data_IF_689214225735
#
_entry.id   IF_689214225735
#
_cell.length_a   1.000
_cell.length_b   1.000
_cell.length_c   1.000
_cell.angle_alpha   90.00
_cell.angle_beta   90.00
_cell.angle_gamma   90.00
#
_symmetry.space_group_name_H-M   'P 1'
#
loop_
_entity.id
_entity.type
_entity.pdbx_description
1 polymer ?
#
# COMPACT_ATOMS: atom_id res chain seq x y z
N UNK A 1 -34.80 16.84 -29.63
CA UNK A 1 -33.52 17.69 -28.50
C UNK A 1 -33.77 17.14 -27.14
N UNK A 2 -34.62 17.29 -26.55
CA UNK A 2 -34.12 16.66 -25.17
C UNK A 2 -33.66 15.40 -24.62
N UNK A 3 -34.24 14.22 -24.75
CA UNK A 3 -33.78 12.81 -25.03
C UNK A 3 -32.17 12.78 -25.47
N UNK A 4 -31.56 13.19 -26.40
CA UNK A 4 -30.17 13.39 -26.38
C UNK A 4 -29.02 14.12 -25.74
N UNK A 5 -29.52 15.59 -25.10
CA UNK A 5 -29.29 15.81 -23.63
C UNK A 5 -29.15 15.06 -22.60
N UNK A 6 -30.24 14.40 -22.38
CA UNK A 6 -30.36 13.58 -21.22
C UNK A 6 -29.19 12.54 -21.67
N UNK A 7 -29.11 12.52 -22.25
CA UNK A 7 -28.13 10.85 -22.56
C UNK A 7 -26.89 11.13 -22.34
N UNK A 8 -26.71 12.08 -23.14
CA UNK A 8 -24.75 13.21 -23.02
C UNK A 8 -24.79 13.68 -21.50
N UNK A 9 -25.14 14.04 -20.51
CA UNK A 9 -25.61 14.13 -19.22
C UNK A 9 -25.24 12.99 -18.56
N UNK A 10 -26.06 12.10 -18.57
CA UNK A 10 -26.10 10.70 -18.00
C UNK A 10 -24.67 9.95 -18.58
N UNK A 11 -23.64 10.11 -19.56
CA UNK A 11 -22.52 9.55 -20.09
C UNK A 11 -21.35 10.16 -19.30
N UNK A 12 -21.56 11.65 -19.03
CA UNK A 12 -20.77 12.69 -17.87
C UNK A 12 -20.38 12.21 -16.80
N UNK A 13 -21.75 11.82 -16.24
CA UNK A 13 -21.82 11.62 -14.96
C UNK A 13 -21.24 10.57 -14.25
N UNK A 14 -21.65 9.44 -14.95
CA UNK A 14 -20.95 8.23 -15.03
C UNK A 14 -19.31 8.13 -15.04
N UNK A 15 -19.13 9.38 -15.05
CA UNK A 15 -17.40 9.32 -15.79
C UNK A 15 -16.98 9.72 -14.14
N UNK A 16 -18.07 10.63 -13.12
CA UNK A 16 -17.56 10.68 -11.98
C UNK A 16 -17.51 10.10 -10.71
N UNK A 17 -17.66 8.87 -11.05
CA UNK A 17 -17.89 7.96 -10.06
C UNK A 17 -16.78 6.87 -9.55
N UNK A 18 -15.66 7.81 -8.87
CA UNK A 18 -14.47 7.52 -7.47
C UNK A 18 -14.88 6.79 -6.77
N UNK A 19 -15.66 5.92 -5.96
CA UNK A 19 -16.06 4.87 -4.91
C UNK A 19 -14.89 4.15 -4.70
N UNK A 20 -14.05 4.20 -5.22
CA UNK A 20 -12.88 3.11 -5.08
C UNK A 20 -11.59 3.92 -4.33
N UNK A 21 -11.32 3.01 -2.60
CA UNK A 21 -10.12 3.29 -2.09
C UNK A 21 -8.94 2.79 -2.69
N UNK A 22 -7.80 3.62 -2.51
CA UNK A 22 -6.35 2.81 -3.38
C UNK A 22 -5.53 3.26 -1.95
N UNK A 23 -5.39 1.97 -1.63
CA UNK A 23 -3.88 1.35 -0.85
C UNK A 23 -3.08 2.31 -1.59
N UNK A 24 -2.24 3.29 -1.05
CA UNK A 24 -1.32 4.13 -1.88
C UNK A 24 0.04 4.22 -0.97
N UNK A 25 -0.04 3.86 0.22
CA UNK A 25 0.88 4.29 1.46
C UNK A 25 1.97 5.45 1.61
N UNK A 26 1.60 6.32 0.81
CA UNK A 26 2.18 7.64 1.05
C UNK A 26 1.38 8.12 2.42
N UNK A 27 0.38 7.47 3.13
CA UNK A 27 -0.24 7.88 4.84
C UNK A 27 1.13 7.53 5.85
N UNK A 28 2.38 6.63 5.11
CA UNK A 28 3.52 6.36 6.18
C UNK A 28 4.72 7.86 6.40
N UNK A 29 4.27 8.66 5.32
CA UNK A 29 5.37 9.82 4.91
C UNK A 29 6.97 9.21 5.34
N UNK A 30 7.08 8.43 4.88
CA UNK A 30 8.59 8.08 5.05
C UNK A 30 9.48 9.00 4.54
N UNK A 31 10.57 9.09 5.08
CA UNK A 31 11.85 9.86 4.79
C UNK A 31 12.34 8.96 3.76
N UNK A 32 13.43 9.79 2.37
CA UNK A 32 13.66 9.36 1.42
C UNK A 32 14.53 7.93 1.29
N UNK A 33 14.38 7.11 0.47
CA UNK A 33 15.20 5.83 0.65
C UNK A 33 15.81 5.24 1.91
N UNK A 34 14.46 5.21 2.52
CA UNK A 34 13.90 4.23 3.95
C UNK A 34 12.78 3.18 3.64
N UNK A 35 12.93 2.54 4.88
CA UNK A 35 12.26 1.07 5.47
C UNK A 35 11.71 1.00 6.59
N UNK A 36 10.35 1.31 6.77
CA UNK A 36 9.59 0.74 8.13
C UNK A 36 9.34 -0.63 8.28
N UNK A 37 9.77 -1.75 8.64
CA UNK A 37 9.19 -2.77 9.36
C UNK A 37 8.54 -2.97 10.86
N UNK A 38 8.43 -2.21 11.65
CA UNK A 38 7.58 -2.18 12.81
C UNK A 38 6.74 -1.53 12.94
N UNK A 39 5.26 -2.12 12.76
CA UNK A 39 4.48 -1.49 12.62
C UNK A 39 3.93 -0.87 14.39
N UNK A 40 4.97 -1.30 15.66
CA UNK A 40 4.53 -0.64 16.92
C UNK A 40 3.25 -1.79 17.40
N UNK A 41 3.05 -0.79 18.30
CA UNK A 41 1.63 -1.66 19.33
C UNK A 41 0.54 -1.99 18.56
N UNK A 42 0.36 -1.39 16.73
CA UNK A 42 -0.78 -1.87 16.42
C UNK A 42 -0.65 -2.93 15.70
N UNK A 43 0.66 -3.20 15.16
CA UNK A 43 1.16 -4.43 15.16
C UNK A 43 0.65 -4.91 13.29
N UNK A 44 0.24 -4.02 12.80
CA UNK A 44 -0.41 -4.15 11.28
C UNK A 44 0.19 -2.52 10.59
N UNK A 45 0.67 -2.64 9.35
CA UNK A 45 0.36 -0.87 8.61
C UNK A 45 -1.50 -1.28 7.79
N UNK A 46 -1.94 0.13 7.74
CA UNK A 46 -2.65 0.20 7.48
C UNK A 46 -3.06 1.29 6.04
N UNK A 47 -3.63 0.76 4.92
CA UNK A 47 -3.37 2.61 3.81
C UNK A 47 -4.68 1.58 3.34
N UNK A 48 -5.78 2.64 3.33
CA UNK A 48 -6.92 2.84 2.55
C UNK A 48 -7.99 1.62 2.95
N UNK A 49 -8.98 0.36 2.41
CA UNK A 49 -9.67 -0.56 3.10
C UNK A 49 -8.55 -1.54 3.45
N UNK A 50 -7.17 -1.64 3.56
CA UNK A 50 -6.77 -2.88 3.84
C UNK A 50 -5.40 -2.41 4.81
N UNK A 51 -5.53 -3.78 5.63
CA UNK A 51 -4.44 -3.80 7.07
C UNK A 51 -3.60 -4.70 6.85
N UNK A 52 -1.80 -4.63 6.83
CA UNK A 52 -1.04 -5.50 6.72
C UNK A 52 -0.41 -5.44 7.51
N UNK A 53 -0.68 -6.89 8.13
CA UNK A 53 0.17 -7.73 9.37
C UNK A 53 1.88 -7.51 9.52
N UNK A 54 2.05 -7.29 10.38
CA UNK A 54 3.25 -6.93 10.92
C UNK A 54 4.32 -7.54 11.92
N UNK A 55 4.86 -8.62 11.73
CA UNK A 55 5.20 -8.83 13.16
C UNK A 55 6.81 -8.65 13.69
N UNK A 56 7.29 -7.56 14.47
CA UNK A 56 8.57 -7.34 14.44
C UNK A 56 8.73 -7.72 15.93
N UNK A 57 10.30 -8.17 16.39
CA UNK A 57 10.81 -8.82 17.12
C UNK A 57 11.96 -7.61 17.60
N UNK A 58 12.06 -6.99 18.54
CA UNK A 58 13.21 -5.83 19.19
C UNK A 58 14.20 -6.61 19.81
N UNK A 59 13.99 -7.96 20.20
CA UNK A 59 15.17 -8.42 20.60
C UNK A 59 16.32 -9.13 19.70
N UNK A 60 15.55 -9.26 18.67
CA UNK A 60 16.55 -9.48 17.72
C UNK A 60 16.59 -8.51 16.26
N UNK A 61 16.01 -7.05 16.42
CA UNK A 61 15.77 -6.44 15.23
C UNK A 61 15.22 -7.21 14.11
N UNK A 62 14.47 -8.51 13.89
CA UNK A 62 13.85 -9.16 12.72
C UNK A 62 12.42 -8.80 12.79
N UNK A 63 12.07 -9.25 11.76
CA UNK A 63 10.49 -9.13 11.25
C UNK A 63 10.26 -10.14 10.30
N UNK A 64 8.33 -10.35 10.72
CA UNK A 64 8.03 -10.92 9.47
C UNK A 64 6.57 -10.09 8.68
N UNK A 65 6.10 -10.73 8.13
CA UNK A 65 4.37 -9.82 7.50
C UNK A 65 5.53 -8.97 6.23
N UNK A 66 4.47 -7.98 6.64
CA UNK A 66 4.81 -6.72 5.61
C UNK A 66 5.36 -5.80 6.23
N UNK A 67 6.12 -4.58 5.82
CA UNK A 67 6.47 -3.72 5.63
C UNK A 67 6.22 -2.22 4.13
N UNK A 68 6.63 -1.43 4.94
CA UNK A 68 6.90 -0.23 4.24
C UNK A 68 7.86 0.23 3.67
N UNK A 69 7.74 0.46 2.39
CA UNK A 69 9.66 1.08 1.53
C UNK A 69 9.04 2.11 0.48
N UNK A 70 10.23 3.10 0.58
CA UNK A 70 10.21 3.93 -0.59
C UNK A 70 12.46 4.21 -1.20
N UNK A 71 12.46 2.55 -0.58
CA UNK A 71 14.11 2.20 -1.38
C UNK A 71 13.93 2.04 -3.07
N UNK A 72 14.83 2.79 -3.87
CA UNK A 72 14.93 2.92 -5.22
C UNK A 72 16.02 1.96 -5.45
N UNK A 73 17.10 1.39 -4.63
CA UNK A 73 17.95 0.52 -4.84
C UNK A 73 17.38 -0.71 -5.76
N UNK A 74 17.85 -1.12 -6.88
CA UNK A 74 17.46 -1.99 -7.84
C UNK A 74 18.34 -2.49 -8.35
N UNK A 75 19.52 -2.47 -7.93
CA UNK A 75 21.05 -2.92 -8.47
C UNK A 75 21.78 -3.79 -7.90
N UNK A 76 21.60 -3.72 -6.55
CA UNK A 76 22.21 -4.20 -5.22
C UNK A 76 21.69 -5.59 -5.27
N UNK A 77 22.31 -7.04 -5.22
CA UNK A 77 21.42 -8.23 -4.93
C UNK A 77 22.01 -8.78 -4.05
N UNK A 78 21.09 -9.65 -3.57
CA UNK A 78 21.15 -10.74 -2.06
C UNK A 78 20.34 -9.91 -1.41
N UNK A 79 20.25 -10.67 -0.11
CA UNK A 79 18.90 -10.47 1.25
C UNK A 79 19.70 -9.04 2.03
N UNK A 80 20.34 -8.54 1.87
CA UNK A 80 20.64 -7.29 2.08
C UNK A 80 19.58 -6.24 1.19
N UNK A 81 18.97 -6.46 0.22
CA UNK A 81 18.16 -5.29 -0.19
C UNK A 81 16.85 -6.44 -0.56
N UNK A 82 16.52 -6.70 0.92
CA UNK A 82 15.15 -7.01 0.85
C UNK A 82 13.95 -6.25 0.66
N UNK A 83 14.41 -5.07 1.53
CA UNK A 83 12.93 -4.17 1.24
C UNK A 83 13.07 -3.28 0.03
N UNK A 84 13.71 -3.34 -0.95
CA UNK A 84 13.82 -3.08 -2.37
C UNK A 84 12.98 -3.59 -3.66
N UNK A 85 12.01 -3.27 -4.03
CA UNK A 85 11.53 -3.28 -5.20
C UNK A 85 12.43 -3.60 -6.63
N UNK A 86 12.50 -4.64 -7.47
CA UNK A 86 13.17 -4.40 -8.65
C UNK A 86 12.24 -2.81 -9.64
N UNK A 87 11.52 -2.76 -9.63
CA UNK A 87 10.63 -1.62 -10.28
C UNK A 87 11.59 -0.08 -9.89
N UNK A 88 11.99 -0.68 -8.82
CA UNK A 88 12.65 0.96 -8.05
C UNK A 88 11.79 1.98 -7.27
N UNK A 89 10.30 2.27 -7.70
CA UNK A 89 9.51 2.02 -6.99
C UNK A 89 8.25 1.38 -6.75
N UNK A 90 7.12 1.82 -6.46
CA UNK A 90 5.75 1.92 -6.09
C UNK A 90 5.21 1.86 -7.71
N UNK A 91 3.84 1.34 -7.93
CA UNK A 91 2.94 1.36 -9.18
C UNK A 91 2.59 2.47 -9.06
N UNK A 92 2.05 2.57 -10.26
CA UNK A 92 1.52 4.12 -10.85
C UNK A 92 2.46 5.43 -10.54
N UNK A 93 3.66 5.48 -10.34
CA UNK A 93 4.67 6.19 -9.94
C UNK A 93 4.56 6.73 -8.46
N UNK A 94 4.01 5.64 -7.45
CA UNK A 94 3.96 6.04 -6.37
C UNK A 94 5.49 5.75 -5.75
N UNK A 95 6.03 6.79 -4.64
CA UNK A 95 7.06 6.82 -4.23
C UNK A 95 7.32 5.48 -2.92
N UNK A 96 5.95 5.42 -2.61
CA UNK A 96 6.07 4.75 -1.31
C UNK A 96 5.39 3.06 -1.64
N UNK A 97 5.98 2.30 -1.03
CA UNK A 97 4.98 0.36 -1.60
C UNK A 97 5.56 -0.38 -0.47
N UNK A 98 4.46 -1.45 -0.22
CA UNK A 98 4.74 -2.67 0.68
C UNK A 98 5.55 -3.58 0.17
N UNK A 99 6.25 -3.95 1.07
CA UNK A 99 6.99 -5.67 0.65
C UNK A 99 6.30 -6.71 1.72
N UNK A 100 6.37 -7.76 1.42
CA UNK A 100 6.40 -9.01 2.01
C UNK A 100 7.73 -9.95 2.57
N UNK A 101 7.39 -10.20 3.76
CA UNK A 101 8.78 -11.38 3.85
C UNK A 101 8.15 -12.07 4.68
N UNK A 102 7.54 -13.42 4.46
CA UNK A 102 6.91 -14.55 5.39
C UNK A 102 7.68 -15.67 4.67
N UNK A 103 7.35 -17.22 5.65
CA UNK A 103 7.85 -18.13 5.31
C UNK A 103 6.86 -19.01 4.80
N UNK A 104 5.75 -18.68 5.06
CA UNK A 104 4.71 -18.87 4.37
C UNK A 104 3.69 -18.15 3.39
N UNK A 105 2.41 -17.61 4.07
CA UNK A 105 1.56 -16.87 3.01
C UNK A 105 1.94 -15.13 3.56
N UNK A 106 1.66 -14.80 2.35
CA UNK A 106 1.64 -13.09 2.82
C UNK A 106 0.04 -12.69 3.18
N UNK A 107 -0.16 -12.01 4.02
CA UNK A 107 -1.69 -11.96 4.61
C UNK A 107 -2.24 -10.93 4.30
N UNK A 108 -2.92 -10.13 3.53
CA UNK A 108 -4.11 -8.89 3.36
C UNK A 108 -5.41 -8.98 4.29
N UNK A 109 -5.34 -8.64 4.55
CA UNK A 109 -6.68 -8.29 5.53
C UNK A 109 -7.86 -6.79 4.63
N UNK A 110 -8.86 -6.81 4.25
CA UNK A 110 -9.36 -6.18 3.94
C UNK A 110 -10.78 -5.18 4.80
N UNK A 111 -10.33 -4.28 5.16
CA UNK A 111 -11.45 -3.56 6.47
C UNK A 111 -12.78 -3.20 5.21
N UNK A 112 -13.70 -3.44 5.98
CA UNK A 112 -15.33 -3.16 5.18
C UNK A 112 -15.16 -2.02 6.11
N UNK A 113 -14.81 -0.62 6.05
CA UNK A 113 -15.04 0.54 6.13
C UNK A 113 -16.50 1.01 5.59
N UNK A 114 -17.09 0.07 5.13
CA UNK A 114 -19.08 0.57 4.74
C UNK A 114 -19.75 0.84 5.84
N UNK A 115 -19.70 1.68 6.68
CA UNK A 115 -20.02 2.25 7.18
C UNK A 115 -20.23 3.87 8.01
N UNK A 116 -20.42 4.83 6.68
CA UNK A 116 -20.69 6.26 7.03
C UNK A 116 -21.99 6.23 8.05
N UNK A 117 -22.14 6.55 9.61
CA UNK A 117 -23.73 7.17 9.70
C UNK A 117 -24.06 8.38 9.70
#
# INVERSE_FOLDING_TARGET
MQRLTTLVFALFFAKMLFAQTVAGFENFNLPPNTFLNDAGAASEFSSGNISLPNNYDPDWMSWDGWGISNRTDNTTPGFLNESSAIAGGGAEGSATYAVSYVLSASILRLENRGTVN
#
